data_IF_010007755329
#
_entry.id   IF_010007755329
#
_cell.length_a   1.000
_cell.length_b   1.000
_cell.length_c   1.000
_cell.angle_alpha   90.00
_cell.angle_beta   90.00
_cell.angle_gamma   90.00
#
_symmetry.space_group_name_H-M   'P 1'
#
loop_
_entity.id
_entity.type
_entity.pdbx_description
1 polymer ?
#
# COMPACT_ATOMS: atom_id res chain seq x y z
N UNK A 1 -2.43 3.79 -30.54
CA UNK A 1 -1.66 4.18 -31.62
C UNK A 1 -0.73 4.71 -31.12
N UNK A 2 0.39 5.40 -32.29
CA UNK A 2 1.70 5.96 -32.23
C UNK A 2 1.06 7.30 -30.62
N UNK A 3 0.21 7.95 -31.10
CA UNK A 3 -0.44 9.22 -30.36
C UNK A 3 -0.37 8.70 -28.51
N UNK A 4 -0.71 7.76 -28.43
CA UNK A 4 -0.68 6.90 -27.25
C UNK A 4 0.77 6.56 -26.06
N UNK A 5 1.64 6.90 -27.35
CA UNK A 5 2.72 6.52 -26.97
C UNK A 5 3.67 7.45 -26.54
N UNK A 6 3.31 8.60 -27.86
CA UNK A 6 4.14 9.92 -27.79
C UNK A 6 3.42 10.25 -26.02
N UNK A 7 1.87 10.26 -25.76
CA UNK A 7 1.30 10.74 -24.84
C UNK A 7 2.38 10.65 -23.30
N UNK A 8 2.22 9.17 -23.48
CA UNK A 8 3.09 8.47 -22.30
C UNK A 8 4.54 8.71 -22.49
N UNK A 9 5.19 8.91 -23.28
CA UNK A 9 6.72 9.76 -23.47
C UNK A 9 6.15 11.20 -22.35
N UNK A 10 5.36 12.17 -22.77
CA UNK A 10 5.59 13.37 -22.62
C UNK A 10 5.02 13.75 -20.92
N UNK A 11 4.29 12.63 -20.28
CA UNK A 11 3.79 12.46 -18.88
C UNK A 11 5.61 11.81 -18.48
N UNK A 12 5.44 11.16 -18.82
CA UNK A 12 7.11 10.42 -17.99
C UNK A 12 8.58 11.44 -18.32
N UNK A 13 8.38 12.13 -18.92
CA UNK A 13 9.42 13.12 -18.99
C UNK A 13 9.13 14.43 -18.09
N UNK A 14 7.73 14.77 -17.97
CA UNK A 14 7.34 16.25 -17.15
C UNK A 14 7.12 15.30 -15.52
N UNK A 15 7.28 14.06 -15.23
CA UNK A 15 7.25 13.37 -14.36
C UNK A 15 9.28 13.16 -13.47
N UNK A 16 10.23 13.27 -14.71
CA UNK A 16 11.67 13.16 -14.06
C UNK A 16 11.94 13.68 -13.23
N UNK A 17 11.65 15.27 -12.81
CA UNK A 17 12.20 15.71 -11.60
C UNK A 17 11.71 15.39 -10.76
N UNK A 18 10.33 14.99 -10.61
CA UNK A 18 10.05 14.26 -9.08
C UNK A 18 10.73 13.00 -9.31
N UNK A 19 11.16 12.09 -10.08
CA UNK A 19 11.49 10.87 -9.85
C UNK A 19 13.25 11.33 -9.23
N UNK A 20 13.67 12.49 -10.05
CA UNK A 20 15.23 12.37 -9.46
C UNK A 20 15.52 13.49 -8.17
N UNK A 21 14.57 13.71 -7.89
CA UNK A 21 14.15 14.76 -6.64
C UNK A 21 14.15 13.46 -5.43
N UNK A 22 13.51 12.31 -5.64
CA UNK A 22 13.70 11.37 -4.25
C UNK A 22 14.53 10.13 -4.84
N UNK A 23 15.18 9.91 -5.97
CA UNK A 23 15.78 9.08 -6.19
C UNK A 23 17.42 8.65 -4.93
N UNK A 24 17.04 7.46 -4.75
CA UNK A 24 18.02 7.10 -3.52
C UNK A 24 17.27 7.71 -1.90
N UNK A 25 15.87 8.27 -2.16
CA UNK A 25 15.30 8.71 -0.69
C UNK A 25 14.25 6.90 -0.29
N UNK A 26 14.58 7.00 1.14
CA UNK A 26 13.35 6.09 2.04
C UNK A 26 11.89 6.69 1.67
N UNK A 27 10.69 5.63 1.42
CA UNK A 27 9.18 6.28 1.26
C UNK A 27 8.88 4.91 2.33
N UNK A 28 8.33 5.57 3.58
CA UNK A 28 7.49 4.44 4.20
C UNK A 28 6.03 4.45 4.28
N UNK A 29 5.59 3.46 3.52
CA UNK A 29 4.44 3.07 3.08
C UNK A 29 3.12 2.31 3.78
N UNK A 30 2.54 3.28 5.18
CA UNK A 30 1.06 2.11 5.39
C UNK A 30 0.78 1.35 4.84
N UNK A 31 0.59 0.43 4.76
CA UNK A 31 -0.58 -0.50 3.43
C UNK A 31 -1.14 -1.03 4.48
N UNK A 32 -2.67 -0.90 4.02
CA UNK A 32 -3.82 -1.94 4.74
C UNK A 32 -4.98 -0.30 6.04
N UNK A 33 -6.26 -0.86 6.19
CA UNK A 33 -6.91 -0.22 6.20
C UNK A 33 -8.33 -1.00 5.93
N UNK A 34 -9.92 -0.48 5.85
CA UNK A 34 -11.38 -0.77 5.85
C UNK A 34 -10.97 -0.80 4.20
N UNK A 35 -9.92 -0.53 3.28
CA UNK A 35 -9.67 0.33 2.25
C UNK A 35 -9.72 -0.85 0.63
N UNK A 36 -10.19 -2.50 1.54
CA UNK A 36 -10.13 -3.48 0.75
C UNK A 36 -11.67 -3.84 0.51
N UNK A 37 -12.44 -2.39 0.52
CA UNK A 37 -13.52 -2.65 -0.11
C UNK A 37 -13.94 -1.71 -0.97
N UNK A 38 -13.23 -1.11 -1.85
CA UNK A 38 -13.50 0.08 -3.27
C UNK A 38 -12.06 0.65 -4.07
N UNK A 39 -10.81 0.44 -3.14
CA UNK A 39 -9.79 1.28 -3.83
C UNK A 39 -8.78 0.68 -5.12
N UNK A 40 -7.75 0.04 -4.57
CA UNK A 40 -6.95 -0.45 -4.74
C UNK A 40 -6.60 -1.91 -4.54
N UNK A 41 -6.37 -2.71 -5.57
CA UNK A 41 -5.62 -4.10 -5.70
C UNK A 41 -4.41 -4.45 -5.03
N UNK A 42 -4.32 -5.65 -4.11
CA UNK A 42 -3.68 -6.40 -3.63
C UNK A 42 -2.24 -6.15 -4.70
N UNK A 43 -2.68 -6.61 -6.21
CA UNK A 43 -1.72 -6.19 -7.49
C UNK A 43 -0.83 -5.18 -7.51
N UNK A 44 -2.35 -3.58 -7.94
CA UNK A 44 -1.71 -2.52 -8.15
C UNK A 44 -1.13 -1.66 -7.32
N UNK A 45 -1.28 -2.15 -5.96
CA UNK A 45 -0.52 -1.69 -5.30
C UNK A 45 1.12 -2.56 -5.16
N UNK A 46 1.32 -3.56 -5.27
CA UNK A 46 2.67 -4.42 -5.28
C UNK A 46 2.83 -3.78 -6.66
N UNK A 47 2.83 -3.74 -7.68
CA UNK A 47 3.25 -2.63 -9.22
C UNK A 47 3.81 -1.50 -8.82
N UNK A 48 3.00 -0.89 -8.23
CA UNK A 48 3.52 0.81 -8.02
C UNK A 48 4.77 0.33 -7.20
N UNK A 49 4.85 -0.27 -6.07
CA UNK A 49 6.50 -0.65 -4.98
C UNK A 49 6.96 -0.89 -5.97
N UNK A 50 7.33 -1.76 -7.03
CA UNK A 50 7.90 -2.08 -8.14
C UNK A 50 8.08 -1.33 -9.10
N UNK A 51 7.28 -0.29 -9.48
CA UNK A 51 7.83 1.04 -10.01
C UNK A 51 8.42 2.01 -9.31
N UNK A 52 8.07 2.37 -7.50
CA UNK A 52 9.00 3.14 -6.93
C UNK A 52 10.48 2.84 -6.19
N UNK A 53 10.55 1.39 -6.34
CA UNK A 53 11.89 0.89 -6.52
C UNK A 53 13.02 0.68 -7.55
N UNK A 54 12.32 0.89 -9.09
CA UNK A 54 12.99 0.85 -10.61
C UNK A 54 13.45 1.90 -10.84
N UNK A 55 12.84 2.93 -10.15
CA UNK A 55 13.39 4.23 -10.30
C UNK A 55 13.95 4.71 -9.22
N UNK A 56 14.60 4.35 -8.29
CA UNK A 56 15.77 4.43 -7.38
C UNK A 56 15.35 4.82 -5.96
N UNK A 57 13.78 4.89 -5.60
CA UNK A 57 12.98 4.85 -4.25
C UNK A 57 13.27 4.25 -3.68
N UNK A 58 13.59 3.94 -2.36
CA UNK A 58 13.74 2.55 -1.52
C UNK A 58 12.25 2.71 -0.56
N UNK A 59 11.45 1.90 -0.93
CA UNK A 59 10.04 1.87 -0.48
C UNK A 59 10.05 1.03 1.05
N UNK A 60 9.31 1.11 1.95
CA UNK A 60 9.35 0.17 3.14
C UNK A 60 7.94 -0.08 3.25
N UNK A 61 7.24 -0.89 3.20
CA UNK A 61 6.01 -1.31 3.43
C UNK A 61 5.58 -1.27 5.39
N UNK A 62 4.80 -0.90 5.52
CA UNK A 62 4.21 -1.10 7.09
C UNK A 62 2.72 -1.58 6.85
N UNK A 63 2.52 -2.95 7.30
CA UNK A 63 0.93 -3.32 7.30
C UNK A 63 -0.07 -3.60 7.80
N UNK A 64 -1.16 -3.80 8.29
CA UNK A 64 -2.08 -4.00 9.02
C UNK A 64 -2.22 -5.65 8.89
N UNK A 65 -3.78 -5.94 9.38
CA UNK A 65 -4.19 -7.21 9.48
C UNK A 65 -5.35 -7.26 10.19
N UNK A 66 -6.15 -6.07 10.55
CA UNK A 66 -7.80 -6.51 11.27
C UNK A 66 -8.54 -7.12 10.51
N UNK A 67 -9.24 -7.34 9.32
CA UNK A 67 -9.81 -8.03 9.23
C UNK A 67 -9.43 -9.32 8.99
N UNK A 68 -8.37 -9.98 8.56
CA UNK A 68 -7.58 -11.25 8.74
C UNK A 68 -7.94 -11.53 10.40
N UNK A 69 -7.41 -10.58 11.51
CA UNK A 69 -7.63 -11.37 12.51
C UNK A 69 -8.68 -11.61 13.01
N UNK A 70 -9.71 -10.58 12.65
CA UNK A 70 -10.90 -10.47 12.93
C UNK A 70 -11.52 -12.23 12.29
N UNK A 71 -11.29 -12.63 11.13
CA UNK A 71 -11.40 -13.99 10.75
C UNK A 71 -11.15 -15.10 11.08
N UNK A 72 -10.05 -14.48 11.77
CA UNK A 72 -9.47 -16.09 12.56
C UNK A 72 -9.78 -16.08 14.13
N UNK A 73 -10.27 -14.93 14.38
CA UNK A 73 -10.68 -15.00 16.10
C UNK A 73 -12.09 -15.37 15.58
N UNK A 74 -13.04 -14.87 14.92
CA UNK A 74 -14.08 -15.52 14.80
C UNK A 74 -14.50 -17.05 14.48
N UNK A 75 -13.00 -17.81 13.92
CA UNK A 75 -13.19 -19.13 13.57
C UNK A 75 -12.97 -19.62 15.12
N UNK A 76 -12.15 -19.16 16.05
CA UNK A 76 -11.97 -20.09 17.35
C UNK A 76 -13.05 -19.25 18.34
N UNK A 77 -14.09 -18.46 17.47
CA UNK A 77 -15.22 -18.53 18.87
C UNK A 77 -15.03 -17.50 19.84
N UNK A 78 -13.66 -16.37 19.72
CA UNK A 78 -13.52 -15.70 20.26
C UNK A 78 -13.62 -14.05 19.81
N UNK A 79 -14.50 -13.33 20.72
CA UNK A 79 -15.09 -12.61 20.42
C UNK A 79 -13.94 -10.89 20.13
N UNK A 80 -14.21 -9.86 19.44
CA UNK A 80 -13.12 -9.20 19.22
C UNK A 80 -13.82 -7.85 19.65
N UNK A 81 -13.26 -7.39 21.13
CA UNK A 81 -13.52 -6.18 21.39
C UNK A 81 -12.60 -4.84 21.16
N UNK A 82 -13.29 -3.76 21.23
CA UNK A 82 -12.47 -2.37 20.37
C UNK A 82 -12.30 -1.28 21.19
N UNK A 83 -11.41 -0.14 21.49
CA UNK A 83 -11.75 0.19 22.45
C UNK A 83 -11.29 1.67 21.96
N UNK A 84 -11.73 2.61 21.69
CA UNK A 84 -10.74 4.13 21.54
C UNK A 84 -10.35 3.71 19.41
N UNK A 85 -11.03 2.70 19.31
CA UNK A 85 -10.53 2.76 17.58
C UNK A 85 -9.19 1.71 17.36
N UNK A 86 -8.61 0.93 19.22
CA UNK A 86 -7.61 0.21 18.97
C UNK A 86 -8.48 -1.27 19.53
N UNK A 87 -8.18 -2.37 18.58
CA UNK A 87 -8.48 -3.66 19.50
C UNK A 87 -7.79 -3.90 20.84
N UNK A 88 -8.53 -4.22 21.81
CA UNK A 88 -8.17 -4.85 23.03
C UNK A 88 -7.66 -6.50 22.70
N UNK A 89 -6.11 -6.53 23.54
CA UNK A 89 -5.42 -7.59 23.26
C UNK A 89 -5.28 -7.95 24.74
N UNK A 90 -5.93 -9.04 25.31
CA UNK A 90 -5.89 -10.16 26.54
C UNK A 90 -4.69 -11.40 26.07
N UNK A 91 -4.24 -11.81 27.17
CA UNK A 91 -3.63 -13.03 27.33
C UNK A 91 -4.08 -14.41 27.34
N UNK A 92 -5.22 -14.39 27.32
CA UNK A 92 -5.92 -15.48 27.85
C UNK A 92 -6.58 -15.72 26.03
#
# INVERSE_FOLDING_TARGET
>A
SLEVNQEKARVLIEALPYIRTFSGKTFVIKYGGSTRAGGVSDSSFADDLVLLSHIGIRPVVVHGGGPEISGWLSKLGISSIFSDGRRITDDD
#
